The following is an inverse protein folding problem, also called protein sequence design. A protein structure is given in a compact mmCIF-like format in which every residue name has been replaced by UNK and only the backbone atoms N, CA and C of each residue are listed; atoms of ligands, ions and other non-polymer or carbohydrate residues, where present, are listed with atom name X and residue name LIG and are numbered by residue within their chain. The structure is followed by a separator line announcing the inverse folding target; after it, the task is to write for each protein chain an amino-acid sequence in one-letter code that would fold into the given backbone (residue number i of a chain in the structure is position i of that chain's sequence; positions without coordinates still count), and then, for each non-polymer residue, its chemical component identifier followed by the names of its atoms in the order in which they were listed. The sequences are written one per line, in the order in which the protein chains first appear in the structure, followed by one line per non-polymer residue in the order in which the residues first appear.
data_IF_799326287351
#
_entry.id   IF_799326287351
#
_cell.length_a   1.000
_cell.length_b   1.000
_cell.length_c   1.000
_cell.angle_alpha   90.00
_cell.angle_beta   90.00
_cell.angle_gamma   90.00
#
_symmetry.space_group_name_H-M   'P 1'
#
loop_
_entity.id
_entity.type
_entity.pdbx_description
1 polymer ?
#
# COMPACT_ATOMS: atom_id res chain seq x y z
N UNK A 1 1.10 13.95 -10.51
CA UNK A 1 0.23 12.82 -9.72
C UNK A 1 -0.46 11.82 -9.95
N UNK A 2 0.15 10.54 -8.99
CA UNK A 2 0.14 9.32 -9.10
C UNK A 2 -1.36 8.70 -8.49
N UNK A 3 -2.07 8.20 -9.43
CA UNK A 3 -2.92 7.87 -8.82
C UNK A 3 -2.88 5.82 -8.84
N UNK A 4 -3.09 5.37 -7.88
CA UNK A 4 -3.35 3.99 -7.13
C UNK A 4 -4.54 3.50 -7.23
N UNK A 5 -4.38 2.22 -8.00
CA UNK A 5 -5.88 1.68 -7.82
C UNK A 5 -5.42 -0.15 -7.76
N UNK A 6 -6.63 -0.49 -7.44
CA UNK A 6 -6.52 -2.34 -7.04
C UNK A 6 -4.83 -2.45 -6.20
N UNK A 7 -4.65 -1.54 -5.33
CA UNK A 7 -3.95 -2.30 -4.17
C UNK A 7 -4.30 -3.50 -3.47
N UNK A 8 -3.50 -4.32 -3.29
CA UNK A 8 -3.18 -5.21 -2.41
C UNK A 8 -2.33 -5.66 -1.88
N UNK A 9 -2.60 -5.78 -0.44
CA UNK A 9 -1.59 -5.49 1.05
C UNK A 9 -1.51 -6.78 1.42
N UNK A 10 -0.29 -6.93 1.87
CA UNK A 10 -0.21 -8.22 3.15
C UNK A 10 0.61 -7.81 4.28
N UNK A 11 0.87 -8.73 5.46
CA UNK A 11 1.48 -8.46 6.40
C UNK A 11 0.32 -7.82 7.17
N UNK A 12 -0.77 -7.06 7.16
CA UNK A 12 -1.78 -6.79 7.76
C UNK A 12 -1.86 -7.98 8.90
N UNK A 13 -1.59 -6.81 9.95
CA UNK A 13 -1.92 -7.21 11.64
C UNK A 13 -2.60 -6.11 12.43
N UNK A 14 -3.80 -6.89 12.69
CA UNK A 14 -4.45 -5.86 13.60
C UNK A 14 -4.10 -5.78 14.68
N UNK A 15 -2.83 -6.65 15.23
CA UNK A 15 -2.65 -6.38 16.55
C UNK A 15 -1.38 -4.93 16.54
N UNK A 16 -0.90 -4.60 15.47
CA UNK A 16 0.14 -3.51 15.20
C UNK A 16 -0.84 -2.15 14.90
N UNK A 17 -1.93 -2.03 15.17
CA UNK A 17 -2.96 -0.95 14.71
C UNK A 17 -2.55 -0.13 15.80
N UNK A 18 -2.74 1.12 15.31
CA UNK A 18 -3.00 1.85 14.46
C UNK A 18 -1.99 1.84 12.91
N UNK A 19 -0.72 1.27 13.36
CA UNK A 19 0.46 1.91 12.49
C UNK A 19 0.44 0.67 11.54
N UNK A 20 0.59 -0.66 11.51
CA UNK A 20 0.52 -1.92 10.64
C UNK A 20 1.99 -1.35 10.19
N UNK A 21 2.79 -1.68 10.79
CA UNK A 21 4.46 -1.75 10.37
C UNK A 21 4.94 -2.41 9.81
N UNK A 22 4.15 -3.65 9.65
CA UNK A 22 4.45 -4.75 8.98
C UNK A 22 3.69 -4.83 7.27
N UNK A 23 2.56 -4.12 7.38
CA UNK A 23 1.95 -4.01 6.39
C UNK A 23 2.74 -3.40 5.13
N UNK A 24 2.56 -3.97 4.00
CA UNK A 24 3.31 -3.57 2.52
C UNK A 24 2.35 -3.81 1.41
N UNK A 25 2.70 -3.02 0.47
CA UNK A 25 1.62 -3.38 -0.58
C UNK A 25 2.55 -4.37 -1.85
N UNK A 26 1.65 -5.75 -2.04
CA UNK A 26 1.81 -6.40 -2.49
C UNK A 26 2.39 -6.65 -4.50
N UNK A 27 1.27 -6.15 -4.88
CA UNK A 27 0.79 -5.41 -5.74
C UNK A 27 -0.19 -4.14 -6.39
N UNK A 28 -0.53 -4.08 -7.13
CA UNK A 28 -1.41 -2.82 -7.64
C UNK A 28 -1.17 -2.44 -9.04
N UNK A 29 -1.99 -0.86 -9.28
CA UNK A 29 -1.93 -0.45 -10.29
C UNK A 29 -1.55 1.60 -10.26
N UNK A 30 -0.80 1.96 -11.00
CA UNK A 30 -0.63 3.14 -10.92
C UNK A 30 -0.83 3.79 -12.33
N UNK A 31 -1.37 4.74 -12.37
CA UNK A 31 -1.76 5.29 -13.71
C UNK A 31 -2.19 4.57 -14.65
N UNK A 32 -2.75 3.38 -13.95
CA UNK A 32 -3.74 2.70 -15.33
C UNK A 32 -2.69 0.94 -15.71
N UNK A 33 -1.43 1.27 -15.37
CA UNK A 33 -0.35 -0.02 -15.27
C UNK A 33 0.15 -0.68 -14.29
N UNK A 34 0.11 -2.32 -14.62
CA UNK A 34 0.21 -2.81 -13.01
C UNK A 34 2.00 -2.12 -12.58
N UNK A 35 1.82 -1.70 -11.03
CA UNK A 35 3.00 -1.46 -10.31
C UNK A 35 4.49 -2.62 -10.34
N UNK A 36 5.42 -2.51 -10.50
CA UNK A 36 6.65 -3.04 -10.50
C UNK A 36 7.11 -3.57 -8.99
N UNK A 37 7.41 -4.47 -8.68
CA UNK A 37 8.01 -4.63 -7.05
C UNK A 37 8.50 -3.63 -6.48
N UNK A 38 10.11 -2.67 -7.26
CA UNK A 38 10.43 -1.69 -6.65
C UNK A 38 9.21 -0.40 -6.50
N UNK A 39 8.18 -0.25 -7.15
CA UNK A 39 7.22 0.67 -6.82
C UNK A 39 6.24 0.28 -5.54
N UNK A 40 5.83 -1.13 -5.91
CA UNK A 40 5.00 -1.51 -4.40
C UNK A 40 5.84 -1.32 -3.44
N UNK A 41 7.12 -1.40 -3.36
CA UNK A 41 8.43 -1.47 -1.99
C UNK A 41 8.16 0.18 -1.82
N UNK A 42 8.33 1.13 -3.10
CA UNK A 42 8.63 2.73 -2.52
C UNK A 42 6.95 3.50 -2.18
N UNK A 43 6.04 2.81 -2.52
CA UNK A 43 4.84 2.97 -1.97
C UNK A 43 4.51 3.11 -0.38
N UNK A 44 5.80 1.58 -0.24
CA UNK A 44 5.20 0.72 0.95
C UNK A 44 6.70 1.92 2.33
N UNK A 45 7.33 2.54 1.49
CA UNK A 45 8.18 3.45 2.33
C UNK A 45 7.96 4.97 2.21
N UNK A 46 6.06 4.85 1.94
CA UNK A 46 6.33 6.41 1.33
C UNK A 46 5.03 7.08 2.94
N UNK A 47 5.26 7.77 3.16
CA UNK A 47 4.33 8.25 3.51
C UNK A 47 2.93 8.56 3.06
N UNK A 48 2.37 7.91 1.94
CA UNK A 48 1.25 7.37 1.41
C UNK A 48 0.68 6.51 1.70
N UNK A 49 1.21 5.11 1.99
CA UNK A 49 1.43 4.09 2.96
C UNK A 49 0.09 3.97 4.19
N UNK A 50 0.20 5.29 4.89
CA UNK A 50 -0.81 5.17 6.49
C UNK A 50 -2.32 5.65 5.61
N UNK A 51 -1.99 6.31 4.42
CA UNK A 51 -3.60 7.38 3.82
C UNK A 51 -4.14 5.87 3.36
N UNK A 52 -3.31 5.40 2.25
CA UNK A 52 -3.73 4.48 1.19
C UNK A 52 -4.41 2.99 2.18
N UNK A 53 -3.88 2.82 3.12
CA UNK A 53 -3.95 1.68 3.88
C UNK A 53 -5.15 1.72 4.54
N UNK A 54 -5.24 2.96 5.19
CA UNK A 54 -6.79 3.71 5.80
C UNK A 54 -7.95 3.78 5.19
N UNK A 55 -7.48 3.85 4.15
CA UNK A 55 -8.36 3.53 3.04
C UNK A 55 -8.81 1.94 2.36
N UNK A 56 -8.14 1.34 2.53
CA UNK A 56 -8.15 -0.07 2.02
C UNK A 56 -8.94 -0.94 3.47
N UNK A 57 -8.80 -0.15 4.79
CA UNK A 57 -9.43 -0.90 5.81
C UNK A 57 -10.60 -0.28 6.25
N UNK A 58 -11.36 0.19 5.49
CA UNK A 58 -12.69 1.47 5.22
C UNK A 58 -13.37 1.00 4.25
#
# INVERSE_FOLDING_TARGET
MNTYTDLQWSGIDHRDAPKYTDAYVSSGKVNGREMTEEECNALTDSDLKTELLTKHLH
#
